data_IF_246404207737
#
_entry.id   IF_246404207737
#
_cell.length_a   1.000
_cell.length_b   1.000
_cell.length_c   1.000
_cell.angle_alpha   90.00
_cell.angle_beta   90.00
_cell.angle_gamma   90.00
#
_symmetry.space_group_name_H-M   'P 1'
#
loop_
_entity.id
_entity.type
_entity.pdbx_description
1 polymer ?
#
# COMPACT_ATOMS: atom_id res chain seq x y z
N UNK A 1 -1.05 3.66 6.01
CA UNK A 1 -1.85 3.59 5.35
C UNK A 1 -1.40 3.75 3.47
N UNK A 2 -0.43 4.96 3.46
CA UNK A 2 -0.51 5.20 1.99
C UNK A 2 0.32 3.91 1.42
N UNK A 3 1.80 3.56 2.14
CA UNK A 3 2.62 2.90 2.22
C UNK A 3 1.94 0.87 1.29
N UNK A 4 0.86 1.02 1.94
CA UNK A 4 -0.39 -0.56 1.93
C UNK A 4 -0.92 -0.03 0.87
N UNK A 5 -1.64 1.06 0.59
CA UNK A 5 -2.81 1.28 -0.30
C UNK A 5 -2.23 1.15 -1.81
N UNK A 6 -0.69 1.70 -1.92
CA UNK A 6 0.04 1.79 -2.63
C UNK A 6 0.72 -0.02 -3.18
N UNK A 7 0.96 -0.61 -2.25
CA UNK A 7 1.16 -1.97 -2.21
C UNK A 7 0.13 -2.82 -3.01
N UNK A 8 -0.72 -2.46 -2.32
CA UNK A 8 -2.83 -3.16 -3.29
C UNK A 8 -2.63 -2.54 -4.94
N UNK A 9 -3.01 -1.50 -4.78
CA UNK A 9 -3.04 -0.73 -6.11
C UNK A 9 -2.36 -1.61 -7.18
N UNK A 10 -1.13 -2.26 -7.44
CA UNK A 10 -1.41 -3.02 -8.74
C UNK A 10 -1.96 -4.13 -8.52
N UNK A 11 -2.06 -4.75 -7.41
CA UNK A 11 -2.37 -6.05 -7.58
C UNK A 11 -3.84 -5.70 -7.75
N UNK A 12 -4.76 -5.35 -7.13
CA UNK A 12 -6.12 -4.64 -7.80
C UNK A 12 -6.64 -3.47 -8.96
N UNK A 13 -6.41 -4.22 -9.72
CA UNK A 13 -6.73 -3.00 -11.42
C UNK A 13 -8.12 -2.93 -11.47
N UNK A 14 -8.95 -3.73 -10.55
CA UNK A 14 -10.21 -3.52 -10.66
C UNK A 14 -10.72 -2.09 -9.80
N UNK A 15 -9.89 -1.34 -8.99
CA UNK A 15 -10.48 -0.80 -7.85
C UNK A 15 -9.80 0.67 -7.92
N UNK A 16 -9.87 1.41 -8.38
CA UNK A 16 -8.83 2.57 -8.17
C UNK A 16 -8.51 3.37 -7.01
N UNK A 17 -7.72 3.37 -6.46
CA UNK A 17 -6.79 4.11 -5.51
C UNK A 17 -6.34 5.18 -5.73
N UNK A 18 -7.22 6.54 -5.08
CA UNK A 18 -6.40 8.21 -5.24
C UNK A 18 -6.12 8.68 -4.22
N UNK A 19 -4.84 9.11 -3.97
CA UNK A 19 -4.70 10.16 -2.86
C UNK A 19 -4.77 11.53 -2.98
N UNK A 20 -5.32 11.99 -2.02
CA UNK A 20 -5.98 13.53 -2.07
C UNK A 20 -4.87 14.29 -0.63
N UNK A 21 -4.31 14.95 -0.82
CA UNK A 21 -4.09 16.30 -0.01
C UNK A 21 -5.40 16.65 0.66
N UNK A 22 -5.48 16.17 2.47
CA UNK A 22 -6.61 17.44 2.78
C UNK A 22 -6.47 18.90 2.36
N UNK A 23 -5.53 19.28 2.96
CA UNK A 23 -5.10 20.95 2.25
C UNK A 23 -5.15 21.78 1.08
N UNK A 24 -5.23 20.53 0.15
CA UNK A 24 -5.63 21.04 -0.97
C UNK A 24 -6.68 20.93 -2.01
N UNK A 25 -7.57 20.15 -1.06
CA UNK A 25 -8.81 19.59 -1.36
C UNK A 25 -9.97 20.20 -0.26
N UNK A 26 -10.22 21.69 0.03
CA UNK A 26 -11.04 21.95 0.87
C UNK A 26 -12.35 21.49 0.76
N UNK A 27 -13.04 21.15 -0.44
CA UNK A 27 -14.10 20.98 -0.48
C UNK A 27 -14.44 19.57 -0.25
N UNK A 28 -13.85 18.63 -0.21
CA UNK A 28 -14.09 17.45 0.15
C UNK A 28 -13.91 17.00 1.92
N UNK A 29 -12.83 17.87 1.79
CA UNK A 29 -13.02 17.70 3.74
C UNK A 29 -14.02 18.40 3.99
N UNK A 30 -14.73 19.83 4.06
CA UNK A 30 -15.93 19.80 4.01
C UNK A 30 -17.29 18.94 3.91
N UNK A 31 -17.14 18.47 2.81
CA UNK A 31 -18.47 17.64 2.36
C UNK A 31 -18.28 16.21 2.64
N UNK A 32 -17.51 15.73 2.83
CA UNK A 32 -17.49 14.42 3.74
C UNK A 32 -17.04 14.55 5.21
N UNK A 33 -17.31 15.60 5.78
CA UNK A 33 -16.64 15.95 7.05
C UNK A 33 -15.79 14.99 7.70
N UNK A 34 -14.39 15.53 7.02
CA UNK A 34 -13.46 14.53 7.46
C UNK A 34 -12.69 15.24 8.49
N UNK A 35 -12.38 14.11 9.53
CA UNK A 35 -12.05 15.50 11.02
C UNK A 35 -10.54 14.27 11.34
N UNK A 36 -10.33 13.58 11.23
CA UNK A 36 -9.30 13.09 11.71
C UNK A 36 -8.31 12.72 10.35
N UNK A 37 -7.10 12.30 10.39
CA UNK A 37 -6.27 11.83 9.61
C UNK A 37 -5.52 10.88 9.82
N UNK A 38 -5.17 9.38 9.35
CA UNK A 38 -5.67 9.54 7.87
C UNK A 38 -7.20 8.88 7.88
N UNK A 39 -8.16 9.12 6.66
CA UNK A 39 -9.32 8.92 6.36
C UNK A 39 -9.46 8.14 4.93
N UNK A 40 -9.61 7.67 4.99
CA UNK A 40 -10.17 6.34 3.55
C UNK A 40 -11.64 5.83 3.42
N UNK A 41 -11.82 6.81 2.12
CA UNK A 41 -13.50 6.60 1.94
C UNK A 41 -13.65 5.49 0.81
N UNK A 42 -14.63 4.75 1.28
CA UNK A 42 -14.76 3.81 0.03
C UNK A 42 -16.15 3.99 -0.94
N UNK A 43 -15.80 3.83 -2.23
CA UNK A 43 -16.55 4.70 -3.13
C UNK A 43 -17.20 3.24 -4.13
N UNK A 44 -18.55 3.04 -4.04
CA UNK A 44 -18.89 1.79 -4.87
C UNK A 44 -19.84 2.94 -6.16
N UNK A 45 -19.60 2.40 -7.16
CA UNK A 45 -20.86 3.01 -8.37
C UNK A 45 -21.04 4.68 -7.97
N UNK A 46 -20.20 5.30 -7.30
CA UNK A 46 -20.19 6.80 -7.20
C UNK A 46 -20.99 7.20 -5.75
N UNK A 47 -21.05 6.08 -4.95
CA UNK A 47 -21.85 6.17 -3.70
C UNK A 47 -20.75 6.02 -2.87
N UNK A 48 -20.46 6.75 -1.85
CA UNK A 48 -19.85 6.64 -0.52
C UNK A 48 -20.39 5.76 0.44
N UNK A 49 -19.89 4.37 0.25
CA UNK A 49 -20.24 3.26 0.93
C UNK A 49 -19.91 3.24 2.17
N UNK A 50 -18.89 3.56 2.71
CA UNK A 50 -18.10 3.49 4.22
C UNK A 50 -16.54 4.26 3.85
N UNK A 51 -16.36 4.23 5.03
CA UNK A 51 -15.04 5.33 5.43
C UNK A 51 -14.40 4.80 6.29
N UNK A 52 -13.05 4.53 5.92
CA UNK A 52 -11.84 4.40 7.51
C UNK A 52 -11.68 5.25 7.97
N UNK A 53 -11.84 5.69 9.44
CA UNK A 53 -11.23 6.56 9.89
C UNK A 53 -10.45 6.23 10.79
N UNK A 54 -8.97 6.66 11.03
CA UNK A 54 -7.27 6.80 11.77
C UNK A 54 -7.24 4.90 11.17
N UNK A 55 -7.40 4.26 12.51
CA UNK A 55 -6.49 3.11 12.80
C UNK A 55 -7.79 2.60 13.53
N UNK A 56 -8.94 3.04 14.06
CA UNK A 56 -9.87 2.38 14.49
C UNK A 56 -10.44 0.47 13.97
N UNK A 57 -10.94 0.77 12.51
CA UNK A 57 -10.84 -0.76 11.94
C UNK A 57 -9.75 -1.67 11.61
N UNK A 58 -8.42 -1.20 12.29
CA UNK A 58 -7.00 -1.60 11.68
C UNK A 58 -6.58 -2.41 13.37
N UNK A 59 -7.41 -2.09 14.51
CA UNK A 59 -7.32 -2.54 16.02
C UNK A 59 -6.19 -1.52 16.88
N UNK A 60 -6.64 -0.17 16.00
CA UNK A 60 -6.14 1.19 16.79
C UNK A 60 -4.48 1.39 17.07
N UNK A 61 -3.83 0.31 16.11
CA UNK A 61 -2.50 0.41 16.10
C UNK A 61 -1.83 0.70 14.62
N UNK A 62 -0.77 1.34 14.61
CA UNK A 62 -0.15 1.87 13.18
C UNK A 62 0.36 0.70 12.76
N UNK A 63 1.08 0.11 13.12
CA UNK A 63 1.78 -1.42 12.79
C UNK A 63 0.76 -2.96 12.35
N UNK A 64 0.10 -2.11 11.31
CA UNK A 64 -0.79 -3.60 10.57
C UNK A 64 -0.13 -3.78 9.73
N UNK A 65 -0.48 -5.17 9.07
CA UNK A 65 -0.17 -5.72 7.86
C UNK A 65 -0.76 -5.58 6.50
N UNK A 66 -0.28 -5.35 5.63
CA UNK A 66 -1.08 -5.01 4.33
C UNK A 66 -2.58 -6.12 3.88
N UNK A 67 -2.42 -7.39 4.45
CA UNK A 67 -3.37 -8.22 4.33
C UNK A 67 -3.98 -8.07 5.65
N UNK A 68 -3.91 -7.34 6.24
CA UNK A 68 -5.12 -7.07 7.37
C UNK A 68 -6.05 -6.09 6.69
N UNK A 69 -5.40 -5.06 6.08
CA UNK A 69 -6.55 -4.16 5.08
C UNK A 69 -6.78 -4.59 4.37
N UNK A 70 -6.32 -5.64 3.33
CA UNK A 70 -6.87 -6.02 2.26
C UNK A 70 -8.04 -7.12 3.06
N UNK A 71 -8.35 -7.64 3.67
CA UNK A 71 -9.28 -8.16 4.50
C UNK A 71 -10.28 -7.06 5.06
N UNK A 72 -10.08 -6.07 5.45
CA UNK A 72 -11.18 -5.07 5.60
C UNK A 72 -11.93 -4.80 4.17
N UNK A 73 -11.24 -4.37 3.17
CA UNK A 73 -11.47 -3.79 2.22
C UNK A 73 -12.07 -4.90 1.30
N UNK A 74 -11.90 -6.63 1.48
CA UNK A 74 -12.81 -7.64 0.93
C UNK A 74 -14.46 -7.33 1.54
N UNK A 75 -14.30 -7.46 3.12
CA UNK A 75 -15.43 -7.41 3.99
C UNK A 75 -16.26 -6.60 3.53
N UNK A 76 -15.83 -4.96 3.19
CA UNK A 76 -16.71 -4.15 2.52
C UNK A 76 -17.13 -4.42 1.38
N UNK A 77 -16.67 -5.16 0.53
CA UNK A 77 -16.94 -5.54 -0.98
C UNK A 77 -16.57 -4.05 -1.93
N UNK A 78 -15.54 -3.76 -1.69
CA UNK A 78 -14.75 -3.23 -2.73
C UNK A 78 -13.72 -3.18 -3.14
N UNK A 79 -13.21 -4.61 -2.74
CA UNK A 79 -12.48 -5.08 -3.70
C UNK A 79 -12.76 -6.59 -4.00
N UNK A 80 -12.77 -7.40 -4.96
CA UNK A 80 -12.98 -8.64 -5.42
C UNK A 80 -12.30 -9.55 -4.70
N UNK A 81 -12.22 -11.09 -4.51
CA UNK A 81 -11.35 -11.64 -3.92
C UNK A 81 -10.59 -12.46 -5.51
N UNK A 82 -9.52 -11.87 -5.64
CA UNK A 82 -8.28 -12.73 -6.36
C UNK A 82 -8.23 -13.80 -5.95
N UNK A 83 -8.87 -15.45 -6.78
CA UNK A 83 -8.28 -16.63 -6.76
C UNK A 83 -6.98 -16.54 -6.04
N UNK A 84 -6.05 -17.60 -5.39
CA UNK A 84 -4.88 -17.71 -5.11
C UNK A 84 -4.10 -18.32 -6.28
N UNK A 85 -3.31 -17.87 -7.00
CA UNK A 85 -2.20 -18.43 -7.56
C UNK A 85 -1.40 -18.10 -6.31
N UNK A 86 -0.85 -19.45 -5.90
CA UNK A 86 0.54 -19.33 -4.68
C UNK A 86 1.53 -18.88 -5.19
N UNK A 87 2.06 -17.54 -5.29
CA UNK A 87 3.07 -17.00 -5.53
C UNK A 87 3.14 -15.22 -5.28
N UNK A 88 3.17 -15.29 -3.79
CA UNK A 88 4.10 -13.83 -3.24
C UNK A 88 4.49 -14.19 -1.93
N UNK A 89 5.77 -14.43 -2.27
CA UNK A 89 7.08 -13.82 -1.40
C UNK A 89 7.41 -12.82 -0.82
N UNK A 90 7.10 -12.88 1.12
CA UNK A 90 7.74 -11.71 1.86
C UNK A 90 8.21 -11.01 1.12
N UNK A 91 7.75 -9.70 1.04
CA UNK A 91 9.13 -8.32 0.09
C UNK A 91 9.57 -7.79 1.84
N UNK A 92 10.18 -8.28 2.91
CA UNK A 92 11.12 -7.74 3.47
C UNK A 92 12.09 -6.58 2.33
N UNK A 93 11.49 -5.81 2.69
CA UNK A 93 12.48 -4.79 2.11
C UNK A 93 13.76 -4.36 2.62
N UNK A 94 15.08 -5.56 1.91
CA UNK A 94 16.15 -4.95 2.60
C UNK A 94 16.92 -4.17 2.18
N UNK A 95 16.72 -3.09 3.13
CA UNK A 95 17.29 -1.73 3.00
C UNK A 95 19.28 -1.42 3.52
N UNK A 96 19.70 -2.45 3.39
CA UNK A 96 20.91 -2.47 3.55
C UNK A 96 21.97 -3.21 2.19
N UNK A 97 22.10 -2.82 1.56
CA UNK A 97 23.67 -3.24 0.18
C UNK A 97 23.92 -2.09 -0.43
N UNK A 98 23.98 -0.60 -0.29
CA UNK A 98 24.71 0.81 -0.56
C UNK A 98 26.29 -0.25 -0.93
N UNK A 99 26.75 0.01 -2.46
CA UNK A 99 27.51 0.32 -3.12
C UNK A 99 29.69 -0.87 -2.57
N UNK A 100 29.81 -1.64 -3.25
CA UNK A 100 31.50 -1.20 -3.53
C UNK A 100 31.27 -1.93 -4.88
N UNK A 101 32.20 -0.79 -6.30
CA UNK A 101 32.90 -1.02 -7.11
C UNK A 101 33.94 -2.72 -8.07
N UNK A 102 33.31 -2.35 -9.30
CA UNK A 102 34.17 -3.18 -9.88
C UNK A 102 35.49 -2.99 -10.12
N UNK A 103 36.18 -3.97 -9.69
CA UNK A 103 37.81 -4.10 -9.94
C UNK A 103 38.10 -5.47 -10.53
N UNK A 104 38.53 -5.20 -11.61
CA UNK A 104 38.94 -5.98 -12.61
C UNK A 104 40.56 -6.00 -13.00
N UNK A 105 41.29 -6.62 -12.20
CA UNK A 105 42.73 -6.69 -12.59
C UNK A 105 43.16 -8.26 -12.90
N UNK A 106 43.27 -8.50 -14.31
CA UNK A 106 44.06 -9.86 -14.55
C UNK A 106 45.40 -9.81 -14.44
N UNK A 107 45.64 -10.91 -13.58
CA UNK A 107 47.58 -11.35 -14.14
C UNK A 107 47.19 -12.67 -14.13
N UNK A 108 47.47 -12.99 -15.34
CA UNK A 108 47.95 -14.42 -15.76
C UNK A 108 49.83 -14.16 -15.67
N UNK A 109 50.50 -15.08 -14.63
CA UNK A 109 51.58 -14.95 -14.98
C UNK A 109 52.19 -15.91 -13.86
N UNK A 110 52.69 -17.16 -14.95
CA UNK A 110 53.47 -18.26 -15.12
C UNK A 110 55.03 -18.13 -14.30
N UNK A 111 55.43 -19.08 -13.73
CA UNK A 111 56.82 -19.70 -13.66
C UNK A 111 57.83 -19.78 -12.20
N UNK A 112 58.23 -20.78 -11.78
CA UNK A 112 59.44 -21.36 -11.27
C UNK A 112 60.21 -20.42 -10.60
#
# INVERSE_FOLDING_TARGET
MDKHLKALAPVYLGTKFVKLDAENAPFFVAKLAIKTLPCVILFKKGIAVDRLVGFDDLGSKDDFSTRALENVLKRKGIIEEKKKDDDDEDDETDMSKDRRVRSSTAYDSDSD
#
